data_IF_278342223197
#
_entry.id   IF_278342223197
#
_cell.length_a   1.000
_cell.length_b   1.000
_cell.length_c   1.000
_cell.angle_alpha   90.00
_cell.angle_beta   90.00
_cell.angle_gamma   90.00
#
_symmetry.space_group_name_H-M   'P 1'
#
loop_
_entity.id
_entity.type
_entity.pdbx_description
1 polymer ?
#
# COMPACT_ATOMS: atom_id res chain seq x y z
N UNK A 1 -9.51 -16.87 3.37
CA UNK A 1 -8.59 -17.01 4.21
C UNK A 1 -7.19 -15.90 3.68
N UNK A 2 -6.41 -14.94 4.41
CA UNK A 2 -5.55 -14.62 3.81
C UNK A 2 -3.81 -15.17 4.46
N UNK A 3 -3.62 -16.30 4.08
CA UNK A 3 -2.48 -16.98 4.95
C UNK A 3 -1.26 -16.24 4.89
N UNK A 4 -0.95 -14.85 4.38
CA UNK A 4 0.24 -14.38 4.10
C UNK A 4 0.23 -13.22 5.81
N UNK A 5 -1.53 -12.98 6.16
CA UNK A 5 -1.68 -11.76 7.04
C UNK A 5 -1.57 -13.06 8.70
N UNK A 6 -1.67 -14.10 8.29
CA UNK A 6 -2.07 -14.79 9.59
C UNK A 6 -0.35 -15.19 9.96
N UNK A 7 0.59 -15.31 8.82
CA UNK A 7 1.65 -15.64 9.31
C UNK A 7 2.50 -14.17 9.28
N UNK A 8 2.03 -13.04 8.79
CA UNK A 8 2.95 -11.97 9.76
C UNK A 8 2.37 -11.78 10.70
N UNK A 9 1.42 -12.28 11.43
CA UNK A 9 0.73 -11.67 12.83
C UNK A 9 1.52 -13.40 13.83
N UNK A 10 1.62 -14.24 13.13
CA UNK A 10 2.67 -15.22 13.84
C UNK A 10 4.19 -15.20 13.88
N UNK A 11 4.42 -14.21 12.80
CA UNK A 11 6.04 -14.31 13.04
C UNK A 11 6.71 -13.02 13.82
N UNK A 12 5.53 -12.06 14.42
CA UNK A 12 5.36 -10.51 14.71
C UNK A 12 5.21 -10.83 15.98
N UNK A 13 4.34 -12.25 16.55
CA UNK A 13 4.01 -12.88 17.99
C UNK A 13 5.73 -13.46 18.07
N UNK A 14 5.93 -14.52 17.40
CA UNK A 14 7.45 -15.07 17.62
C UNK A 14 8.27 -14.20 18.04
N UNK A 15 8.67 -13.45 17.56
CA UNK A 15 9.56 -12.10 17.95
C UNK A 15 9.57 -11.26 18.90
N UNK A 16 8.27 -11.07 18.98
CA UNK A 16 7.86 -10.03 20.19
C UNK A 16 8.05 -10.70 21.33
N UNK A 17 7.37 -11.89 21.81
CA UNK A 17 6.61 -12.95 22.80
C UNK A 17 8.24 -13.15 23.40
N UNK A 18 9.48 -13.79 22.89
CA UNK A 18 10.54 -14.18 23.90
C UNK A 18 11.23 -12.77 24.26
N UNK A 19 11.37 -11.86 23.24
CA UNK A 19 12.06 -10.15 23.58
C UNK A 19 10.88 -9.54 24.93
N UNK A 20 9.93 -9.51 25.02
CA UNK A 20 9.29 -9.20 26.44
C UNK A 20 9.22 -10.32 27.35
N UNK A 21 9.36 -11.37 27.42
CA UNK A 21 9.88 -12.72 28.58
C UNK A 21 11.14 -12.14 28.98
N UNK A 22 12.35 -11.62 27.74
CA UNK A 22 13.49 -11.80 27.59
C UNK A 22 13.52 -9.75 29.03
N UNK A 23 13.14 -9.12 28.58
CA UNK A 23 13.07 -8.33 28.83
C UNK A 23 11.98 -8.21 30.57
N UNK A 24 10.99 -8.74 30.63
CA UNK A 24 10.03 -8.96 32.12
C UNK A 24 11.41 -9.75 33.02
N UNK A 25 12.24 -10.65 32.70
CA UNK A 25 12.94 -11.16 33.11
C UNK A 25 14.27 -10.62 33.89
N UNK A 26 14.45 -9.85 33.00
CA UNK A 26 15.62 -8.64 33.19
C UNK A 26 15.26 -7.70 34.42
N UNK A 27 14.23 -7.26 34.56
CA UNK A 27 14.04 -6.18 35.59
C UNK A 27 13.13 -7.03 37.16
N UNK A 28 13.13 -8.61 37.27
CA UNK A 28 13.15 -8.96 38.39
C UNK A 28 11.63 -9.08 39.40
N UNK A 29 10.76 -8.80 38.62
CA UNK A 29 9.32 -8.51 38.98
C UNK A 29 8.20 -9.39 39.02
N UNK A 30 7.57 -9.49 40.18
CA UNK A 30 6.31 -10.57 40.15
C UNK A 30 4.76 -9.39 39.19
N UNK A 31 5.26 -8.20 39.53
CA UNK A 31 4.65 -7.18 38.78
C UNK A 31 4.99 -7.57 37.19
N UNK A 32 5.88 -7.99 36.84
CA UNK A 32 6.18 -8.05 35.14
C UNK A 32 5.22 -8.87 34.35
N UNK A 33 4.96 -10.04 35.00
CA UNK A 33 3.66 -11.30 34.81
C UNK A 33 2.80 -10.02 34.11
N UNK A 34 2.26 -9.20 34.71
CA UNK A 34 0.94 -8.18 34.14
C UNK A 34 1.43 -7.07 33.35
N UNK A 35 2.13 -6.46 33.48
CA UNK A 35 3.18 -5.75 32.27
C UNK A 35 3.53 -6.71 30.82
N UNK A 36 3.61 -7.32 31.07
CA UNK A 36 4.32 -8.14 30.00
C UNK A 36 2.64 -8.56 29.34
N UNK A 37 1.74 -9.39 30.17
CA UNK A 37 0.20 -9.90 29.78
C UNK A 37 -0.39 -8.34 28.54
N UNK A 38 -0.31 -7.21 29.69
CA UNK A 38 -0.34 -5.76 29.27
C UNK A 38 0.49 -5.72 27.83
N UNK A 39 1.55 -5.48 27.69
CA UNK A 39 2.15 -5.09 26.92
C UNK A 39 1.78 -6.16 25.10
N UNK A 40 1.66 -7.61 25.45
CA UNK A 40 1.33 -8.76 24.31
C UNK A 40 -0.23 -8.31 23.89
N UNK A 41 -1.35 -7.78 25.20
CA UNK A 41 -2.47 -7.48 24.60
C UNK A 41 -2.58 -5.79 23.94
N UNK A 42 -1.53 -4.84 23.93
CA UNK A 42 -1.88 -3.87 23.25
C UNK A 42 -0.90 -4.49 21.99
N UNK A 43 0.12 -5.10 22.10
CA UNK A 43 0.44 -5.47 21.13
C UNK A 43 -0.34 -5.94 20.11
N UNK A 44 -1.00 -6.75 20.22
CA UNK A 44 -2.04 -7.53 19.99
C UNK A 44 -3.24 -6.82 19.30
N UNK A 45 -3.62 -6.27 20.27
CA UNK A 45 -4.81 -5.22 19.41
C UNK A 45 -4.33 -4.08 18.47
N UNK A 46 -2.83 -3.79 18.74
CA UNK A 46 -2.12 -2.52 17.99
C UNK A 46 -2.42 -3.26 16.07
N UNK A 47 -1.76 -4.38 16.29
CA UNK A 47 -1.47 -5.60 15.08
C UNK A 47 -2.65 -5.65 14.44
N UNK A 48 -3.66 -6.42 15.42
CA UNK A 48 -5.40 -6.58 14.63
C UNK A 48 -5.92 -5.39 14.24
N UNK A 49 -5.49 -3.83 14.29
CA UNK A 49 -6.36 -2.79 13.98
C UNK A 49 -5.15 -2.27 12.93
N UNK A 50 -3.83 -2.31 13.08
CA UNK A 50 -3.32 -1.72 11.33
C UNK A 50 -3.64 -3.02 10.22
N UNK A 51 -3.97 -4.75 10.59
CA UNK A 51 -4.58 -5.05 10.05
C UNK A 51 -5.74 -4.55 9.15
N UNK A 52 -6.35 -4.77 10.18
CA UNK A 52 -7.81 -4.10 9.21
C UNK A 52 -7.94 -2.87 9.14
N UNK A 53 -6.92 -1.81 9.56
CA UNK A 53 -6.90 -0.67 8.64
C UNK A 53 -6.13 -0.67 7.37
N UNK A 54 -5.51 -1.57 7.27
CA UNK A 54 -4.60 -1.68 5.46
C UNK A 54 -5.44 -2.12 4.63
N UNK A 55 -6.22 -3.64 5.37
CA UNK A 55 -7.06 -4.13 4.82
C UNK A 55 -8.13 -3.22 4.01
N UNK A 56 -9.10 -2.64 5.05
CA UNK A 56 -9.56 -1.33 4.71
C UNK A 56 -9.50 -0.87 4.13
N UNK A 57 -8.57 0.10 3.85
CA UNK A 57 -7.61 1.17 2.92
C UNK A 57 -7.59 0.01 1.49
N UNK A 58 -7.15 -1.11 1.76
CA UNK A 58 -6.83 -1.26 0.14
C UNK A 58 -8.67 -2.20 -0.47
N UNK A 59 -8.94 -2.43 0.17
CA UNK A 59 -10.44 -2.19 -0.10
C UNK A 59 -11.18 -1.00 -0.58
N UNK A 60 -11.38 -0.07 -0.39
CA UNK A 60 -11.69 1.67 -0.62
C UNK A 60 -10.47 1.83 -1.81
N UNK A 61 -9.37 1.33 -1.78
CA UNK A 61 -8.46 2.13 -3.46
C UNK A 61 -9.33 0.71 -4.53
N UNK A 62 -9.37 -0.25 -4.06
CA UNK A 62 -9.63 -1.16 -5.29
C UNK A 62 -10.99 -1.02 -5.72
N UNK A 63 -11.86 -0.47 -4.65
CA UNK A 63 -13.50 0.12 -4.97
C UNK A 63 -13.46 1.35 -5.95
N UNK A 64 -12.75 2.20 -5.59
CA UNK A 64 -12.08 3.86 -6.58
C UNK A 64 -11.92 2.95 -8.23
N UNK A 65 -10.85 1.86 -7.60
CA UNK A 65 -10.61 1.58 -9.32
C UNK A 65 -11.44 1.68 -9.96
N UNK A 66 -12.39 0.36 -9.24
CA UNK A 66 -13.52 -0.18 -10.39
C UNK A 66 -14.52 0.70 -10.62
N UNK A 67 -14.84 1.79 -10.00
CA UNK A 67 -15.75 3.29 -10.24
C UNK A 67 -14.88 3.84 -11.09
N UNK A 68 -13.60 4.03 -11.28
CA UNK A 68 -13.12 4.78 -12.13
C UNK A 68 -12.88 4.07 -13.33
N UNK A 69 -12.52 2.82 -13.31
CA UNK A 69 -12.55 1.88 -14.45
C UNK A 69 -14.01 2.00 -15.62
N UNK A 70 -15.33 1.48 -14.77
CA UNK A 70 -16.53 1.41 -15.08
C UNK A 70 -17.22 3.42 -15.86
N UNK A 71 -16.34 4.12 -15.53
CA UNK A 71 -16.78 5.65 -15.88
C UNK A 71 -16.06 5.96 -16.73
N UNK A 72 -14.54 5.20 -16.82
CA UNK A 72 -13.79 5.52 -18.22
C UNK A 72 -14.30 4.64 -19.39
N UNK A 73 -14.61 3.08 -19.03
CA UNK A 73 -15.83 2.35 -20.01
C UNK A 73 -17.10 3.18 -20.50
N UNK A 74 -17.62 3.68 -19.74
CA UNK A 74 -18.74 4.95 -20.21
C UNK A 74 -18.81 6.02 -20.84
N UNK A 75 -17.54 6.25 -20.55
CA UNK A 75 -17.48 7.68 -21.80
C UNK A 75 -15.63 8.03 -21.53
N UNK A 76 -14.98 7.33 -22.60
CA UNK A 76 -13.68 7.17 -23.15
C UNK A 76 -13.06 7.93 -23.40
N UNK A 77 -13.88 9.06 -24.38
CA UNK A 77 -13.53 10.08 -25.14
C UNK A 77 -13.45 11.88 -24.17
N UNK A 78 -13.93 11.42 -22.85
CA UNK A 78 -14.09 12.64 -21.98
C UNK A 78 -12.96 12.72 -20.92
N UNK A 79 -12.44 13.64 -20.98
CA UNK A 79 -10.92 13.61 -20.23
C UNK A 79 -11.26 13.74 -18.75
N UNK A 80 -12.50 14.16 -18.62
CA UNK A 80 -13.26 13.87 -16.94
C UNK A 80 -13.21 12.67 -16.87
N UNK A 81 -13.57 11.74 -17.08
CA UNK A 81 -14.09 10.51 -16.82
C UNK A 81 -12.74 9.62 -16.04
N UNK A 82 -11.74 9.98 -16.48
CA UNK A 82 -10.83 9.44 -16.07
C UNK A 82 -10.12 9.93 -14.45
N UNK A 83 -11.24 10.65 -13.67
CA UNK A 83 -10.62 11.29 -12.09
C UNK A 83 -11.94 10.71 -11.64
N UNK A 84 -11.97 10.19 -10.80
CA UNK A 84 -13.12 10.22 -9.35
C UNK A 84 -12.14 10.66 -8.10
N UNK A 85 -13.09 10.96 -7.68
CA UNK A 85 -13.16 12.21 -6.47
C UNK A 85 -11.81 12.93 -6.49
N UNK A 86 -11.77 13.64 -7.59
CA UNK A 86 -10.70 14.28 -7.82
C UNK A 86 -9.39 13.37 -7.81
N UNK A 87 -9.16 12.10 -8.06
CA UNK A 87 -8.15 11.63 -8.21
C UNK A 87 -7.86 10.97 -9.57
N UNK A 88 -6.64 10.76 -10.18
CA UNK A 88 -6.84 10.31 -11.69
C UNK A 88 -6.57 8.84 -11.86
N UNK A 89 -7.18 8.29 -12.41
CA UNK A 89 -6.98 6.35 -12.63
C UNK A 89 -5.88 6.62 -12.47
N UNK A 90 -4.78 6.69 -13.59
CA UNK A 90 -3.43 6.50 -13.35
C UNK A 90 -2.45 6.35 -12.18
N UNK A 91 -2.47 7.59 -10.87
CA UNK A 91 -2.70 7.65 -9.56
C UNK A 91 -3.09 6.83 -8.97
N UNK A 92 -4.08 5.96 -8.83
CA UNK A 92 -4.80 5.04 -8.09
C UNK A 92 -4.14 3.64 -8.61
N UNK A 93 -3.87 3.60 -9.55
CA UNK A 93 -3.08 2.54 -10.87
C UNK A 93 -1.56 2.56 -10.06
N UNK A 94 -1.00 3.45 -10.36
CA UNK A 94 0.52 3.52 -9.45
C UNK A 94 0.49 2.75 -8.33
N UNK A 95 -0.33 3.47 -7.42
CA UNK A 95 -0.47 3.27 -5.47
C UNK A 95 -0.38 1.44 -5.63
N UNK A 96 -1.03 0.73 -6.51
CA UNK A 96 -1.57 -0.82 -6.63
C UNK A 96 -0.28 -1.33 -7.18
N UNK A 97 0.70 -0.62 -8.07
CA UNK A 97 2.10 -1.30 -8.46
C UNK A 97 1.80 -1.44 -9.67
N UNK A 98 0.33 -1.37 -10.59
CA UNK A 98 -0.13 -1.49 -11.64
C UNK A 98 0.84 -0.39 -12.61
N UNK A 99 1.89 -0.32 -12.73
CA UNK A 99 2.78 0.50 -13.63
C UNK A 99 2.29 0.56 -15.12
N UNK A 100 2.24 -0.38 -15.94
CA UNK A 100 2.19 -1.06 -17.62
C UNK A 100 0.64 -0.25 -17.80
N UNK A 101 -0.19 -0.26 -17.03
CA UNK A 101 -1.46 -0.08 -17.35
C UNK A 101 -1.94 1.61 -17.42
N UNK A 102 -1.05 2.15 -15.84
CA UNK A 102 -0.67 3.49 -15.39
C UNK A 102 -0.11 4.05 -16.72
N UNK A 103 0.96 3.56 -16.93
CA UNK A 103 0.99 3.84 -18.33
C UNK A 103 0.46 4.51 -19.75
N UNK A 104 -0.48 3.26 -20.01
CA UNK A 104 -1.15 3.10 -21.00
C UNK A 104 -2.19 3.87 -20.39
N UNK A 105 -2.65 4.48 -19.05
CA UNK A 105 -3.85 4.58 -19.45
C UNK A 105 -3.42 6.68 -19.79
N UNK A 106 -2.27 6.81 -18.97
CA UNK A 106 -2.12 8.12 -18.39
C UNK A 106 -1.55 8.32 -20.23
N UNK A 107 -0.87 7.58 -21.06
CA UNK A 107 -0.91 8.01 -22.74
C UNK A 107 -2.01 8.17 -23.35
N UNK A 108 -2.82 7.16 -22.75
CA UNK A 108 -4.15 7.66 -24.01
C UNK A 108 -4.80 8.82 -23.31
N UNK A 109 -5.01 9.08 -21.97
CA UNK A 109 -5.41 10.67 -21.35
C UNK A 109 -4.66 11.66 -22.18
N UNK A 110 -3.69 11.63 -22.14
CA UNK A 110 -2.70 12.49 -23.01
C UNK A 110 -3.43 12.80 -24.97
N UNK A 111 -3.15 11.99 -25.51
CA UNK A 111 -4.19 12.34 -26.67
C UNK A 111 -5.40 12.27 -26.92
N UNK A 112 -6.35 12.61 -25.58
CA UNK A 112 -7.68 12.69 -25.77
C UNK A 112 -7.74 14.71 -26.14
N UNK A 113 -6.42 15.10 -26.04
CA UNK A 113 -7.03 16.72 -27.09
C UNK A 113 -7.30 17.51 -25.15
N UNK A 114 -8.13 17.37 -24.47
CA UNK A 114 -8.84 18.24 -23.40
C UNK A 114 -7.82 17.71 -22.07
N UNK A 115 -7.07 17.33 -22.24
CA UNK A 115 -6.31 16.98 -20.61
C UNK A 115 -5.21 18.66 -20.87
N UNK A 116 -4.94 19.20 -19.00
CA UNK A 116 -4.02 20.27 -18.95
C UNK A 116 -2.66 20.01 -19.25
N UNK A 117 -1.98 20.19 -19.69
CA UNK A 117 -0.50 19.74 -20.08
C UNK A 117 0.06 20.20 -18.56
N UNK A 118 -0.17 20.45 -18.02
CA UNK A 118 0.42 20.36 -16.42
C UNK A 118 0.01 19.40 -15.86
N UNK A 119 -1.25 18.79 -16.08
CA UNK A 119 -2.20 17.99 -15.31
C UNK A 119 -1.08 16.54 -16.17
N UNK A 120 -0.62 16.47 -17.59
CA UNK A 120 0.35 15.36 -18.08
C UNK A 120 1.54 15.09 -17.47
N UNK A 121 2.20 16.51 -17.60
CA UNK A 121 3.63 16.75 -16.59
C UNK A 121 3.56 15.64 -15.32
N UNK A 122 2.63 16.32 -14.66
CA UNK A 122 2.37 15.87 -13.27
C UNK A 122 2.09 14.27 -13.34
N UNK A 123 1.27 13.65 -14.16
CA UNK A 123 1.32 12.17 -14.32
C UNK A 123 2.14 11.66 -14.64
N UNK A 124 3.45 11.68 -15.65
CA UNK A 124 4.35 11.33 -16.01
C UNK A 124 5.60 11.64 -15.20
N UNK A 125 5.48 12.45 -14.55
CA UNK A 125 6.60 12.47 -13.30
C UNK A 125 6.16 11.80 -12.38
N UNK A 126 4.81 11.69 -11.65
CA UNK A 126 4.35 10.54 -11.19
C UNK A 126 4.86 8.79 -11.27
N UNK A 127 4.47 8.67 -12.92
CA UNK A 127 5.23 7.53 -13.64
C UNK A 127 6.53 7.38 -13.45
N UNK A 128 7.62 8.19 -13.60
CA UNK A 128 9.04 8.36 -13.60
C UNK A 128 9.45 8.30 -11.90
N UNK A 129 8.90 8.79 -11.13
CA UNK A 129 8.83 8.70 -9.78
C UNK A 129 9.21 7.30 -9.05
N UNK A 130 7.64 6.46 -9.46
CA UNK A 130 7.45 5.36 -9.16
C UNK A 130 8.17 4.46 -10.01
N UNK A 131 8.73 4.40 -11.11
CA UNK A 131 10.06 3.71 -11.81
C UNK A 131 11.14 3.82 -11.07
N UNK A 132 11.50 4.89 -10.65
CA UNK A 132 12.70 5.15 -10.11
C UNK A 132 12.40 4.27 -8.52
N UNK A 133 11.53 4.19 -7.89
CA UNK A 133 11.44 3.51 -6.50
C UNK A 133 11.52 1.79 -7.28
N UNK A 134 10.78 1.59 -7.84
CA UNK A 134 10.66 -0.21 -8.59
C UNK A 134 11.98 -0.11 -8.93
N UNK A 135 12.93 0.58 -9.57
CA UNK A 135 14.45 0.00 -9.66
C UNK A 135 15.81 -0.34 -8.24
N UNK A 136 15.22 0.53 -7.64
CA UNK A 136 16.02 0.73 -6.49
C UNK A 136 15.77 -0.76 -5.49
N UNK A 137 14.79 -0.93 -6.03
CA UNK A 137 14.10 -2.42 -4.82
C UNK A 137 14.60 -3.08 -5.58
N UNK A 138 14.37 -3.14 -6.88
CA UNK A 138 15.32 -4.26 -7.63
C UNK A 138 16.74 -4.57 -7.34
N UNK A 139 17.42 -3.80 -7.71
CA UNK A 139 18.53 -3.52 -7.53
C UNK A 139 19.20 -4.08 -6.24
N UNK A 140 18.48 -3.71 -5.40
CA UNK A 140 18.87 -4.31 -3.71
C UNK A 140 18.71 -5.46 -3.30
N UNK A 141 18.01 -6.61 -4.43
CA UNK A 141 17.66 -7.81 -4.12
C UNK A 141 18.47 -8.81 -4.90
N UNK A 142 18.77 -7.87 -5.98
CA UNK A 142 20.03 -8.46 -7.25
C UNK A 142 21.81 -8.45 -6.15
N UNK A 143 21.97 -7.39 -5.72
CA UNK A 143 23.24 -7.38 -4.45
C UNK A 143 23.19 -7.47 -3.30
N UNK A 144 22.06 -8.75 -2.85
CA UNK A 144 22.02 -9.05 -1.27
C UNK A 144 22.43 -11.24 -2.16
N UNK A 145 22.57 -11.53 -3.38
CA UNK A 145 23.16 -12.39 -3.47
C UNK A 145 24.30 -12.76 -3.90
N UNK A 146 25.42 -11.52 -4.38
CA UNK A 146 26.54 -11.49 -4.42
C UNK A 146 27.48 -11.36 -3.01
#
# INVERSE_FOLDING_TARGET
MNYAATLAVLVVLAFSFPLMVRLGTAIGLSEAYSAATLGALVTLALATHLVRWQVGRHRVTLERLTSARAQVLADPDNPRAYFVGGEHLGVILLRLGRRREAAEVIDRYARLGGARESEIVALREALSSAERRQRRAQGREEGREA
#
